data_IF_075064852460
#
_entry.id   IF_075064852460
#
_cell.length_a   1.000
_cell.length_b   1.000
_cell.length_c   1.000
_cell.angle_alpha   90.00
_cell.angle_beta   90.00
_cell.angle_gamma   90.00
#
_symmetry.space_group_name_H-M   'P 1'
#
loop_
_entity.id
_entity.type
_entity.pdbx_description
1 polymer ?
#
# COMPACT_ATOMS: atom_id res chain seq x y z
N UNK A 1 -18.10 -5.54 2.65
CA UNK A 1 -17.57 -5.55 3.80
C UNK A 1 -18.41 -5.86 5.05
N UNK A 2 -19.53 -5.58 5.30
CA UNK A 2 -20.38 -5.21 6.15
C UNK A 2 -21.19 -7.01 6.70
N UNK A 3 -21.39 -7.40 5.41
CA UNK A 3 -21.88 -9.11 5.08
C UNK A 3 -20.27 -9.74 5.93
N UNK A 4 -19.25 -9.54 5.55
CA UNK A 4 -17.53 -10.07 5.68
C UNK A 4 -17.26 -9.85 6.83
N UNK A 5 -18.02 -9.01 7.93
CA UNK A 5 -17.73 -7.81 9.55
C UNK A 5 -16.14 -7.52 9.13
N UNK A 6 -15.82 -7.21 7.90
CA UNK A 6 -14.75 -6.12 7.56
C UNK A 6 -14.78 -4.92 8.67
N UNK A 7 -14.15 -4.18 10.34
CA UNK A 7 -14.37 -3.44 10.45
C UNK A 7 -13.45 -2.00 10.49
N UNK A 8 -12.36 -2.47 9.47
CA UNK A 8 -11.66 -1.60 8.93
C UNK A 8 -10.70 -2.02 7.52
N UNK A 9 -10.84 -0.99 6.93
CA UNK A 9 -10.15 -1.05 5.85
C UNK A 9 -9.18 0.42 5.30
N UNK A 10 -7.82 0.24 4.85
CA UNK A 10 -6.83 0.81 4.34
C UNK A 10 -7.66 1.12 2.36
N UNK A 11 -7.60 2.33 2.46
CA UNK A 11 -8.40 2.77 1.06
C UNK A 11 -7.51 3.84 0.39
N UNK A 12 -6.65 3.08 -0.98
CA UNK A 12 -5.82 4.38 -1.91
C UNK A 12 -6.66 5.49 -2.53
N UNK A 13 -6.13 6.67 -1.78
CA UNK A 13 -6.67 7.95 -2.65
C UNK A 13 -5.83 8.68 -3.62
N UNK A 14 -4.91 8.42 -3.54
CA UNK A 14 -3.64 8.84 -4.54
C UNK A 14 -2.93 7.92 -5.08
N UNK A 15 -2.70 7.71 -6.36
CA UNK A 15 -1.62 7.15 -7.33
C UNK A 15 -0.56 7.70 -7.85
N UNK A 16 -0.81 8.67 -8.48
CA UNK A 16 -0.09 9.71 -9.84
C UNK A 16 -0.94 11.28 -9.41
N UNK A 17 -1.78 11.41 -8.54
CA UNK A 17 -2.39 12.60 -7.99
C UNK A 17 -1.22 13.01 -7.70
N UNK A 18 -1.69 15.10 -7.90
CA UNK A 18 -1.17 16.05 -7.78
C UNK A 18 -1.43 16.38 -6.20
N UNK A 19 -1.34 17.57 -5.72
CA UNK A 19 -1.92 18.34 -3.95
C UNK A 19 -2.71 17.68 -4.78
N UNK A 20 -3.65 19.01 -5.60
CA UNK A 20 -4.76 19.24 -5.88
C UNK A 20 -6.04 17.94 -5.99
N UNK A 21 -5.65 17.64 -7.21
CA UNK A 21 -6.17 16.13 -7.66
C UNK A 21 -6.67 14.82 -6.59
N UNK A 22 -5.49 15.57 -5.68
CA UNK A 22 -5.52 14.25 -4.29
C UNK A 22 -6.90 14.84 -3.20
N UNK A 23 -6.98 16.20 -3.10
CA UNK A 23 -7.93 16.97 -2.22
C UNK A 23 -8.98 16.93 -2.92
N UNK A 24 -9.23 16.56 -4.10
CA UNK A 24 -10.65 16.12 -5.04
C UNK A 24 -10.89 14.95 -4.46
N UNK A 25 -10.07 13.65 -4.08
CA UNK A 25 -10.54 12.88 -4.34
C UNK A 25 -11.07 12.57 -2.60
N UNK A 26 -9.89 13.39 -1.67
CA UNK A 26 -11.25 13.63 0.07
C UNK A 26 -12.18 13.81 -0.18
N UNK A 27 -12.73 15.04 -0.86
CA UNK A 27 -13.76 15.84 -0.94
C UNK A 27 -14.96 14.73 -1.33
N UNK A 28 -14.32 13.70 -2.71
CA UNK A 28 -15.34 12.46 -2.52
C UNK A 28 -15.89 11.66 -1.69
N UNK A 29 -14.59 11.20 -0.65
CA UNK A 29 -15.26 10.29 0.61
C UNK A 29 -15.68 11.18 1.48
N UNK A 30 -15.51 12.78 1.63
CA UNK A 30 -16.20 13.09 2.37
C UNK A 30 -18.16 13.14 2.34
N UNK A 31 -18.42 13.40 1.06
CA UNK A 31 -19.47 13.59 0.24
C UNK A 31 -20.13 11.89 1.12
N UNK A 32 -19.32 10.57 0.49
CA UNK A 32 -19.47 9.58 1.04
C UNK A 32 -19.76 9.17 2.58
N UNK A 33 -18.94 9.45 3.42
CA UNK A 33 -19.29 9.55 4.77
C UNK A 33 -20.84 10.09 5.11
N UNK A 34 -20.95 11.06 4.63
CA UNK A 34 -22.43 12.08 4.74
C UNK A 34 -23.17 10.99 3.92
N UNK A 35 -23.17 11.09 2.67
CA UNK A 35 -24.34 9.66 2.24
C UNK A 35 -24.22 8.35 2.99
N UNK A 36 -23.41 7.89 3.87
CA UNK A 36 -23.64 6.45 3.99
C UNK A 36 -22.90 6.22 5.49
N UNK A 37 -23.31 7.09 6.57
CA UNK A 37 -23.01 7.55 7.95
C UNK A 37 -23.40 6.23 9.03
N UNK A 38 -24.26 4.90 8.39
CA UNK A 38 -24.70 3.69 8.79
C UNK A 38 -23.24 2.62 8.64
N UNK A 39 -22.95 2.86 7.84
CA UNK A 39 -22.00 1.91 7.01
C UNK A 39 -20.60 1.87 7.27
N UNK A 40 -20.02 3.23 6.98
CA UNK A 40 -19.18 3.85 7.00
C UNK A 40 -18.58 4.92 8.28
N UNK A 41 -17.29 5.28 8.60
CA UNK A 41 -16.72 6.09 9.28
C UNK A 41 -15.42 6.62 8.65
N UNK A 42 -14.79 7.56 9.07
CA UNK A 42 -13.74 7.72 8.60
C UNK A 42 -12.53 7.58 10.27
N UNK A 43 -11.37 6.59 9.45
CA UNK A 43 -10.68 6.02 10.13
C UNK A 43 -9.33 7.11 11.21
N UNK A 44 -8.88 7.34 12.00
CA UNK A 44 -7.97 7.94 12.44
C UNK A 44 -7.12 7.79 13.13
N UNK A 45 -7.66 6.72 14.43
CA UNK A 45 -7.10 6.45 14.81
C UNK A 45 -7.05 4.80 15.19
N UNK A 46 -6.24 4.01 16.06
CA UNK A 46 -6.57 2.59 15.81
C UNK A 46 -8.02 2.54 17.21
N UNK A 47 -8.50 3.60 17.62
CA UNK A 47 -9.53 3.38 18.75
C UNK A 47 -10.86 3.31 18.14
N UNK A 48 -10.37 4.22 16.33
CA UNK A 48 -11.64 4.15 15.53
C UNK A 48 -12.11 2.45 15.08
N UNK A 49 -11.09 1.52 14.85
CA UNK A 49 -11.14 0.28 14.74
C UNK A 49 -12.33 -0.25 15.39
N UNK A 50 -11.89 0.08 16.82
CA UNK A 50 -12.97 -0.76 17.75
C UNK A 50 -14.14 0.12 17.82
N UNK A 51 -14.36 1.17 17.59
CA UNK A 51 -15.49 1.93 17.82
C UNK A 51 -16.22 1.39 16.35
N UNK A 52 -15.71 1.42 15.15
CA UNK A 52 -15.98 0.44 13.94
C UNK A 52 -16.89 -0.54 14.29
N UNK A 53 -16.22 -1.43 15.39
CA UNK A 53 -16.69 -3.05 15.88
C UNK A 53 -17.85 -2.54 16.06
N UNK A 54 -17.96 -2.38 17.50
CA UNK A 54 -19.00 -1.78 18.54
C UNK A 54 -20.38 -1.25 17.67
N UNK A 55 -20.32 -0.28 16.56
CA UNK A 55 -20.85 0.59 15.88
C UNK A 55 -21.59 -0.39 14.61
N UNK A 56 -20.80 -1.39 14.31
CA UNK A 56 -21.31 -2.19 13.04
C UNK A 56 -21.54 -1.36 11.90
N UNK A 57 -19.88 -0.88 11.41
CA UNK A 57 -19.44 0.09 10.67
C UNK A 57 -18.24 -0.66 10.37
N UNK A 58 -17.50 0.03 8.95
CA UNK A 58 -16.30 -0.20 8.31
C UNK A 58 -15.52 1.03 9.07
N UNK A 59 -14.39 1.49 9.38
CA UNK A 59 -13.64 2.32 9.45
C UNK A 59 -12.83 2.68 8.24
N UNK A 60 -12.68 3.79 7.58
CA UNK A 60 -11.73 3.91 6.26
C UNK A 60 -10.69 4.78 6.93
N UNK A 61 -9.51 3.99 6.58
CA UNK A 61 -7.93 5.00 6.81
C UNK A 61 -7.75 5.31 5.11
N UNK A 62 -7.30 6.27 5.31
CA UNK A 62 -6.60 7.19 3.73
C UNK A 62 -5.44 6.88 3.37
N UNK A 63 -5.23 6.58 2.37
CA UNK A 63 -3.30 6.02 2.46
C UNK A 63 -3.16 6.76 0.82
N UNK A 64 -1.77 6.62 0.61
CA UNK A 64 -1.35 6.57 -0.69
C UNK A 64 -0.05 5.74 -1.05
N UNK A 65 -1.27 5.31 -2.18
CA UNK A 65 0.32 4.43 -3.01
C UNK A 65 1.36 4.77 -3.73
N UNK A 66 1.07 5.86 -3.66
CA UNK A 66 2.56 7.04 -4.29
C UNK A 66 2.96 8.31 -3.68
N UNK A 67 4.20 8.67 -3.64
CA UNK A 67 4.55 9.70 -2.73
C UNK A 67 4.10 11.55 -3.89
N UNK A 68 3.77 11.15 -5.14
CA UNK A 68 3.39 12.20 -6.23
C UNK A 68 2.45 13.36 -5.37
N UNK A 69 1.39 13.42 -4.25
CA UNK A 69 0.64 14.31 -3.81
C UNK A 69 1.71 15.57 -2.76
N UNK A 70 2.55 14.76 -2.22
CA UNK A 70 3.37 15.87 -1.58
C UNK A 70 4.65 16.22 -2.32
N UNK A 71 4.70 16.04 -3.56
CA UNK A 71 5.59 16.76 -4.47
C UNK A 71 7.09 16.76 -4.30
N UNK A 72 7.70 18.14 -3.91
CA UNK A 72 9.09 18.38 -3.60
C UNK A 72 8.69 18.93 -2.43
N UNK A 73 8.08 18.82 -1.41
CA UNK A 73 7.56 20.37 -0.22
C UNK A 73 7.43 18.60 1.07
N UNK A 74 8.13 18.48 1.47
CA UNK A 74 7.96 17.94 2.83
C UNK A 74 7.00 18.47 4.00
N UNK A 75 6.50 19.69 3.80
CA UNK A 75 5.23 20.21 5.04
C UNK A 75 4.15 19.59 4.36
N UNK A 76 3.31 18.81 2.82
CA UNK A 76 2.82 18.45 2.70
C UNK A 76 2.60 16.88 3.16
N UNK A 77 3.71 16.46 3.74
CA UNK A 77 3.10 15.09 4.62
C UNK A 77 2.07 15.53 6.00
N UNK A 78 2.38 16.95 6.68
CA UNK A 78 1.67 17.24 7.98
C UNK A 78 0.50 17.97 7.69
N UNK A 79 0.00 18.09 6.00
CA UNK A 79 -1.17 19.16 5.76
C UNK A 79 -2.01 17.77 5.47
N UNK A 80 -1.51 16.62 4.48
CA UNK A 80 -2.46 15.41 4.58
C UNK A 80 -2.55 14.53 6.06
N UNK A 81 -1.83 14.54 6.69
CA UNK A 81 -1.88 13.90 8.34
C UNK A 81 -2.96 14.52 8.41
N UNK A 82 -3.60 16.16 8.86
CA UNK A 82 -4.18 16.70 9.15
C UNK A 82 -5.14 16.19 8.22
N UNK A 83 -5.40 16.35 7.10
CA UNK A 83 -6.77 15.75 6.36
C UNK A 83 -7.23 14.24 6.17
N UNK A 84 -6.70 13.57 7.32
CA UNK A 84 -6.53 12.19 7.83
C UNK A 84 -6.41 10.90 6.95
N UNK A 85 -5.02 11.42 5.95
CA UNK A 85 -4.06 10.04 5.57
C UNK A 85 -3.41 9.44 6.72
N UNK A 86 -2.83 8.30 6.65
CA UNK A 86 -2.52 7.64 7.62
C UNK A 86 -1.29 6.72 7.38
N UNK A 87 -1.33 6.25 6.16
CA UNK A 87 -0.40 5.65 5.25
C UNK A 87 0.29 6.41 3.55
N UNK A 88 0.94 6.00 3.69
CA UNK A 88 1.99 6.58 2.57
C UNK A 88 2.80 5.63 2.20
N UNK A 89 3.31 5.15 0.72
CA UNK A 89 4.32 4.46 -0.19
C UNK A 89 4.81 5.34 -0.58
N UNK A 90 6.20 4.96 -0.09
CA UNK A 90 7.52 6.06 -0.98
C UNK A 90 7.92 5.97 -2.15
N UNK A 91 7.09 5.12 -2.92
CA UNK A 91 7.01 4.54 -4.87
C UNK A 91 6.18 3.71 -5.17
N UNK A 92 5.64 4.02 -6.21
CA UNK A 92 4.68 3.03 -7.18
C UNK A 92 5.47 2.98 -7.96
N UNK A 93 6.06 1.19 -8.15
CA UNK A 93 6.04 0.63 -9.71
C UNK A 93 7.59 1.10 -9.93
N UNK A 94 7.70 2.61 -10.06
CA UNK A 94 8.83 3.55 -10.60
C UNK A 94 9.67 4.09 -9.33
N UNK A 95 10.57 5.05 -10.32
CA UNK A 95 11.51 5.40 -9.90
C UNK A 95 10.67 6.78 -8.90
N UNK A 96 10.55 6.83 -7.68
CA UNK A 96 10.04 8.86 -7.13
C UNK A 96 10.81 9.35 -6.70
N UNK A 97 10.68 10.76 -6.10
CA UNK A 97 11.38 11.40 -5.13
C UNK A 97 12.03 10.74 -3.81
N UNK A 98 11.30 9.54 -3.82
CA UNK A 98 11.80 9.26 -2.74
C UNK A 98 12.13 8.10 -2.78
N UNK A 99 12.33 7.16 -3.19
CA UNK A 99 12.31 5.60 -3.33
C UNK A 99 12.83 5.16 -4.90
N UNK A 100 13.47 3.67 -4.42
CA UNK A 100 12.87 2.91 -6.31
C UNK A 100 11.89 2.35 -5.94
N UNK A 101 11.46 2.39 -7.11
CA UNK A 101 10.08 1.15 -7.29
C UNK A 101 10.69 -0.24 -7.86
N UNK A 102 9.52 -1.06 -7.52
CA UNK A 102 10.10 -3.02 -7.89
C UNK A 102 10.29 -3.05 -9.52
N UNK A 103 9.43 -2.32 -10.10
CA UNK A 103 10.03 -2.60 -11.92
C UNK A 103 11.34 -1.48 -12.97
N UNK A 104 12.11 -1.00 -11.84
CA UNK A 104 13.42 -0.32 -12.02
C UNK A 104 14.31 -1.46 -12.21
N UNK A 105 15.08 -1.23 -13.13
CA UNK A 105 16.39 -2.32 -13.81
C UNK A 105 17.27 -2.17 -12.57
N UNK A 106 17.85 -0.69 -11.96
CA UNK A 106 18.51 -0.53 -10.75
C UNK A 106 17.70 0.06 -9.47
N UNK A 107 18.37 -0.36 -8.22
CA UNK A 107 17.85 -0.11 -6.79
C UNK A 107 19.01 0.75 -6.33
N UNK A 108 18.73 1.93 -6.72
CA UNK A 108 19.95 3.14 -5.66
C UNK A 108 19.74 2.88 -3.98
N UNK A 109 18.49 2.56 -4.00
CA UNK A 109 17.56 2.68 -2.30
C UNK A 109 16.57 4.09 -2.10
N UNK A 110 16.65 5.02 -1.19
CA UNK A 110 16.50 5.93 -0.12
C UNK A 110 16.89 6.98 -0.69
N UNK A 111 16.56 7.91 -1.60
CA UNK A 111 16.47 9.40 -1.73
C UNK A 111 17.26 10.19 -0.33
N UNK A 112 18.05 11.07 -0.42
CA UNK A 112 18.22 11.82 0.95
C UNK A 112 17.14 12.67 1.31
N UNK A 113 16.10 12.95 0.18
CA UNK A 113 14.39 13.92 0.39
C UNK A 113 13.73 12.39 0.86
N UNK A 114 13.48 10.88 0.62
CA UNK A 114 13.00 9.74 1.05
C UNK A 114 13.58 9.49 3.03
N UNK A 115 14.95 9.78 3.35
CA UNK A 115 15.38 9.59 4.34
C UNK A 115 14.29 10.52 5.24
N UNK A 116 14.17 11.80 4.55
CA UNK A 116 13.45 13.08 5.39
C UNK A 116 12.24 12.63 5.73
N UNK A 117 11.37 11.79 4.56
CA UNK A 117 10.25 11.63 4.76
C UNK A 117 9.96 10.67 5.64
N UNK A 118 10.76 10.09 5.68
CA UNK A 118 10.77 8.34 6.46
C UNK A 118 10.52 9.27 8.34
N UNK A 119 11.60 9.95 8.65
CA UNK A 119 11.28 11.06 9.66
C UNK A 119 10.04 11.70 9.43
N UNK A 120 9.58 12.32 9.21
CA UNK A 120 8.58 13.08 8.86
C UNK A 120 7.70 12.23 9.50
N UNK A 121 7.19 11.30 8.39
CA UNK A 121 5.85 10.11 8.86
C UNK A 121 6.28 9.96 10.00
N UNK A 122 7.79 9.20 10.61
CA UNK A 122 7.83 8.63 12.19
C UNK A 122 6.59 9.33 12.51
N UNK A 123 7.62 10.72 12.59
CA UNK A 123 7.44 12.14 13.61
C UNK A 123 5.65 12.61 14.02
N UNK A 124 4.89 11.99 12.99
CA UNK A 124 3.60 12.56 12.37
C UNK A 124 2.87 11.55 12.71
N UNK A 125 2.96 10.10 13.09
CA UNK A 125 2.29 8.56 13.28
C UNK A 125 2.14 8.23 11.88
N UNK A 126 2.02 8.71 10.98
CA UNK A 126 1.71 7.91 9.80
C UNK A 126 2.99 6.57 9.46
N UNK A 127 1.62 5.83 8.84
CA UNK A 127 2.72 4.10 8.77
C UNK A 127 3.04 4.27 7.10
N UNK A 128 4.90 4.11 6.90
CA UNK A 128 5.26 3.75 5.65
C UNK A 128 4.84 2.56 5.51
N UNK A 129 4.42 3.03 4.09
CA UNK A 129 4.02 1.23 3.04
C UNK A 129 5.53 1.23 1.97
N UNK A 130 5.78 -0.05 2.18
CA UNK A 130 6.65 -0.49 1.17
C UNK A 130 6.03 -1.56 -0.16
N UNK A 131 4.82 -1.69 -0.56
CA UNK A 131 4.47 -2.15 -0.71
C UNK A 131 4.89 -2.81 -2.32
N UNK A 132 5.02 -1.20 -3.05
CA UNK A 132 5.32 -1.10 -4.52
C UNK A 132 7.42 -0.88 -4.72
N UNK A 133 7.92 -0.81 -3.54
CA UNK A 133 9.28 -0.11 -3.74
C UNK A 133 10.29 -1.50 -3.60
N UNK A 134 11.12 -1.11 -4.15
CA UNK A 134 12.06 -2.35 -4.57
C UNK A 134 12.92 -2.76 -3.18
N UNK A 135 14.24 -3.45 -3.31
CA UNK A 135 14.14 -4.94 -1.98
C UNK A 135 14.99 -3.52 -1.58
N UNK A 136 16.32 -2.80 -1.84
CA UNK A 136 17.31 -2.32 -1.06
C UNK A 136 16.08 -0.86 -0.77
N UNK A 137 16.02 -0.07 -1.45
CA UNK A 137 14.59 0.77 -0.65
C UNK A 137 13.98 0.66 0.63
N UNK A 138 13.31 -0.26 0.46
CA UNK A 138 12.66 -1.14 1.50
C UNK A 138 13.47 -1.69 2.99
N UNK A 139 14.63 -2.30 2.46
CA UNK A 139 15.58 -2.52 3.52
C UNK A 139 15.76 -1.06 4.33
N UNK A 140 16.54 -0.08 3.44
CA UNK A 140 16.50 1.25 4.07
C UNK A 140 15.60 1.66 5.02
N UNK A 141 14.44 1.53 4.15
CA UNK A 141 13.45 2.38 4.83
C UNK A 141 12.86 1.30 6.42
N UNK A 142 13.08 0.25 6.16
CA UNK A 142 13.18 -0.68 7.25
C UNK A 142 14.20 -0.09 9.17
N UNK A 143 15.35 -0.12 7.64
CA UNK A 143 16.76 0.58 8.48
C UNK A 143 16.66 2.21 9.26
N UNK A 144 16.51 3.67 9.00
CA UNK A 144 15.70 4.81 8.97
C UNK A 144 14.57 4.97 9.94
N UNK A 145 13.34 3.66 9.94
CA UNK A 145 12.36 4.03 10.40
C UNK A 145 12.74 3.63 11.94
N UNK A 146 12.30 4.98 13.04
CA UNK A 146 12.26 4.75 14.33
C UNK A 146 11.15 3.83 14.63
N UNK A 147 9.77 3.40 13.85
CA UNK A 147 8.43 2.92 13.90
C UNK A 147 8.47 1.45 12.97
N UNK A 148 7.61 0.68 13.56
CA UNK A 148 7.60 -0.21 12.75
C UNK A 148 6.70 -0.06 11.28
N UNK A 149 7.25 -0.21 10.26
CA UNK A 149 6.63 0.26 8.57
C UNK A 149 5.52 -0.92 8.09
N UNK A 150 5.44 -0.99 7.39
CA UNK A 150 4.20 -2.20 6.47
C UNK A 150 4.29 -2.37 4.90
N UNK A 151 4.20 -3.62 4.83
CA UNK A 151 4.03 -4.25 3.71
C UNK A 151 2.55 -4.41 3.25
N UNK A 152 1.76 -3.67 2.74
CA UNK A 152 0.31 -3.42 3.30
C UNK A 152 -0.35 -4.58 1.93
N UNK A 153 -0.15 -4.95 0.81
CA UNK A 153 -0.30 -5.94 -0.14
C UNK A 153 1.06 -6.33 -1.24
N UNK A 154 1.82 -7.60 -0.69
CA UNK A 154 2.60 -8.45 -1.55
C UNK A 154 2.59 -9.96 -0.84
N UNK A 155 3.30 -10.41 -1.60
CA UNK A 155 3.94 -12.45 -1.62
C UNK A 155 5.21 -12.95 -1.57
N UNK A 156 5.38 -13.84 -0.50
CA UNK A 156 6.72 -14.16 -0.73
C UNK A 156 7.16 -14.53 -2.12
N UNK A 157 8.21 -13.77 -2.38
CA UNK A 157 8.93 -14.06 -3.88
C UNK A 157 9.41 -15.72 -3.93
N UNK A 158 9.97 -16.52 -2.65
CA UNK A 158 9.90 -17.71 -2.75
C UNK A 158 8.64 -18.44 -3.26
N UNK A 159 7.21 -17.63 -2.82
CA UNK A 159 6.13 -18.90 -3.32
C UNK A 159 5.75 -18.65 -5.12
N UNK A 160 5.96 -17.38 -5.44
CA UNK A 160 6.06 -16.69 -6.80
C UNK A 160 6.80 -15.90 -7.16
N UNK A 161 7.66 -15.66 -7.99
CA UNK A 161 8.88 -14.96 -8.33
C UNK A 161 8.53 -13.58 -9.14
N UNK A 162 7.15 -12.85 -8.73
CA UNK A 162 6.72 -11.71 -8.97
C UNK A 162 7.97 -10.21 -8.58
N UNK A 163 7.87 -9.25 -9.35
CA UNK A 163 8.64 -8.21 -9.07
C UNK A 163 8.13 -7.63 -7.70
N UNK A 164 6.93 -7.48 -7.50
CA UNK A 164 6.25 -6.76 -6.52
C UNK A 164 5.89 -7.86 -5.19
N UNK A 165 6.32 -8.86 -5.42
CA UNK A 165 6.73 -10.08 -4.27
C UNK A 165 8.08 -9.94 -3.93
N UNK A 166 7.95 -10.03 -2.21
CA UNK A 166 9.26 -9.75 -1.81
C UNK A 166 10.25 -10.70 -0.77
N UNK A 167 11.53 -10.56 -0.73
CA UNK A 167 12.29 -11.72 -0.80
C UNK A 167 12.04 -11.86 0.78
N UNK A 168 12.95 -13.25 0.93
CA UNK A 168 13.00 -13.65 2.35
C UNK A 168 13.87 -12.80 3.50
N UNK A 169 14.99 -11.87 2.70
CA UNK A 169 15.60 -10.66 3.33
C UNK A 169 14.50 -9.74 3.86
N UNK A 170 13.82 -9.02 3.04
CA UNK A 170 13.20 -8.56 3.58
C UNK A 170 11.94 -8.82 4.41
N UNK A 171 11.23 -9.95 3.94
CA UNK A 171 10.47 -10.21 5.08
C UNK A 171 10.91 -10.29 6.58
N UNK A 172 12.23 -11.37 6.68
CA UNK A 172 12.53 -11.34 7.96
C UNK A 172 13.32 -9.85 8.63
N UNK A 173 13.96 -8.92 7.95
CA UNK A 173 13.62 -7.70 8.32
C UNK A 173 12.55 -7.30 8.66
N UNK A 174 11.77 -6.76 7.82
CA UNK A 174 10.46 -6.50 8.42
C UNK A 174 9.35 -7.08 9.96
N UNK A 175 9.85 -8.30 9.79
CA UNK A 175 9.24 -9.24 11.11
C UNK A 175 10.03 -8.48 12.11
N UNK A 176 11.03 -8.87 12.15
CA UNK A 176 12.47 -8.61 13.23
C UNK A 176 11.85 -7.25 13.88
N UNK A 177 11.80 -6.02 12.74
CA UNK A 177 11.42 -4.76 12.96
C UNK A 177 9.81 -4.79 13.62
N UNK A 178 9.40 -5.77 14.07
CA UNK A 178 7.58 -5.58 14.37
C UNK A 178 6.78 -5.20 13.45
N UNK A 179 7.47 -4.86 12.12
CA UNK A 179 6.79 -4.56 10.70
C UNK A 179 5.85 -5.34 10.24
N UNK A 180 4.81 -5.43 9.16
CA UNK A 180 3.54 -6.16 9.21
C UNK A 180 3.36 -6.18 7.41
N UNK A 181 3.01 -7.34 7.25
CA UNK A 181 2.97 -8.53 5.99
C UNK A 181 1.08 -8.50 6.06
N UNK A 182 0.96 -7.48 4.59
CA UNK A 182 -0.39 -7.67 4.09
C UNK A 182 -0.17 -8.64 2.81
N UNK A 183 -0.91 -9.79 2.88
CA UNK A 183 -1.12 -10.75 1.58
C UNK A 183 -2.13 -10.34 0.47
N UNK A 184 -1.13 -10.33 -0.76
CA UNK A 184 -2.16 -10.02 -1.66
C UNK A 184 -2.74 -10.55 -2.31
N UNK A 185 -4.28 -10.71 -3.29
CA UNK A 185 -5.15 -11.10 -3.66
C UNK A 185 -4.89 -11.37 -5.39
N UNK A 186 -4.14 -9.71 -5.65
CA UNK A 186 -3.88 -9.67 -6.76
C UNK A 186 -3.43 -10.96 -7.58
N UNK A 187 -3.82 -11.57 -9.10
CA UNK A 187 -3.63 -12.10 -9.74
C UNK A 187 -1.95 -13.07 -9.80
N UNK A 188 -1.39 -11.12 -10.17
CA UNK A 188 0.35 -11.38 -10.82
C UNK A 188 1.21 -11.69 -9.84
N UNK A 189 0.73 -11.39 -8.18
CA UNK A 189 1.68 -11.68 -7.13
C UNK A 189 1.43 -13.19 -6.84
N UNK A 190 0.40 -13.99 -7.30
CA UNK A 190 -0.31 -15.09 -7.00
C UNK A 190 0.16 -16.65 -8.20
N UNK A 191 1.06 -17.47 -7.40
CA UNK A 191 1.33 -19.10 -8.11
C UNK A 191 1.17 -18.97 -9.81
N UNK A 192 -0.75 -19.06 -9.30
CA UNK A 192 -1.47 -19.69 -10.24
C UNK A 192 -2.33 -18.24 -11.13
N UNK A 193 -1.59 -17.45 -10.64
CA UNK A 193 -2.10 -15.94 -11.41
C UNK A 193 -3.99 -16.22 -10.87
N UNK A 194 -4.71 -15.71 -12.11
CA UNK A 194 -6.40 -16.10 -11.95
C UNK A 194 -7.21 -17.01 -11.24
N UNK A 195 -6.12 -18.63 -11.92
CA UNK A 195 -6.45 -19.54 -10.96
C UNK A 195 -6.15 -19.80 -10.07
N UNK A 196 -5.65 -19.46 -9.23
CA UNK A 196 -5.16 -19.44 -7.45
C UNK A 196 -6.58 -19.90 -6.74
N UNK A 197 -6.46 -21.13 -6.09
CA UNK A 197 -7.22 -21.66 -5.01
C UNK A 197 -7.16 -20.65 -3.96
N UNK A 198 -8.51 -20.77 -3.17
CA UNK A 198 -8.44 -20.15 -1.67
C UNK A 198 -6.97 -21.61 -0.98
N UNK A 199 -7.59 -22.72 -1.55
CA UNK A 199 -6.29 -23.88 -0.84
C UNK A 199 -5.08 -23.37 -0.89
N UNK A 200 -4.86 -23.11 -2.59
CA UNK A 200 -3.22 -22.41 -2.68
C UNK A 200 -3.19 -21.21 -1.54
N UNK A 201 -3.65 -20.48 -2.05
CA UNK A 201 -3.34 -19.34 -0.90
C UNK A 201 -3.30 -19.35 0.44
N UNK A 202 -4.18 -20.14 1.53
CA UNK A 202 -4.23 -20.22 2.55
C UNK A 202 -2.90 -21.31 3.10
N UNK A 203 -2.29 -21.78 1.91
CA UNK A 203 -1.16 -22.84 2.09
C UNK A 203 0.28 -21.57 2.08
N UNK A 204 0.37 -21.11 0.87
CA UNK A 204 1.47 -19.77 1.50
C UNK A 204 1.09 -19.07 2.45
N UNK A 205 -0.29 -18.52 3.24
CA UNK A 205 -0.46 -17.99 4.46
C UNK A 205 0.66 -18.48 5.04
N UNK A 206 -0.03 -20.43 5.47
CA UNK A 206 0.79 -21.05 6.31
C UNK A 206 1.95 -21.50 6.26
N UNK A 207 2.67 -21.01 5.33
CA UNK A 207 4.20 -21.56 5.29
C UNK A 207 4.60 -20.05 5.60
N UNK A 208 4.27 -18.70 5.46
CA UNK A 208 5.00 -17.76 5.77
C UNK A 208 4.61 -17.66 7.23
N UNK A 209 3.41 -18.18 7.90
CA UNK A 209 3.52 -18.14 9.50
C UNK A 209 4.69 -18.60 10.37
N UNK A 210 4.56 -20.31 9.57
CA UNK A 210 5.93 -20.76 10.09
C UNK A 210 7.31 -20.16 10.08
N UNK A 211 7.02 -19.72 9.20
CA UNK A 211 8.21 -18.48 8.90
C UNK A 211 8.66 -17.28 10.20
N UNK A 212 7.31 -16.45 9.89
CA UNK A 212 7.65 -15.07 10.53
C UNK A 212 7.12 -15.36 11.56
N UNK A 213 6.57 -16.06 11.89
CA UNK A 213 5.39 -16.16 12.90
C UNK A 213 3.60 -15.77 12.23
N UNK A 214 2.61 -15.67 13.08
CA UNK A 214 1.54 -15.02 12.67
C UNK A 214 0.68 -13.85 12.82
N UNK A 215 1.63 -12.79 13.87
CA UNK A 215 1.37 -12.06 15.02
C UNK A 215 1.53 -10.49 13.84
N UNK A 216 2.03 -11.21 12.72
CA UNK A 216 2.69 -9.55 11.35
C UNK A 216 2.07 -9.77 10.53
N UNK A 217 1.22 -10.89 10.73
CA UNK A 217 0.71 -11.27 9.24
C UNK A 217 -1.29 -10.77 8.57
N UNK A 218 -1.51 -10.26 7.99
CA UNK A 218 -2.63 -9.83 7.36
C UNK A 218 -3.20 -9.91 6.12
N UNK A 219 -4.29 -9.17 6.00
CA UNK A 219 -4.41 -9.65 4.17
C UNK A 219 -4.43 -8.34 3.53
N UNK A 220 -4.00 -7.45 2.52
CA UNK A 220 -4.04 -6.85 1.67
C UNK A 220 -4.89 -7.26 0.64
N UNK A 221 -5.58 -7.22 -0.14
CA UNK A 221 -6.42 -7.46 -0.66
C UNK A 221 -6.18 -7.23 -2.26
N UNK A 222 -5.27 -5.61 -2.05
CA UNK A 222 -5.32 -4.86 -3.81
C UNK A 222 -6.26 -5.15 -4.78
N UNK A 223 -7.33 -4.87 -4.30
CA UNK A 223 -8.74 -5.07 -4.82
C UNK A 223 -9.00 -3.81 -5.78
N UNK A 224 -9.24 -4.02 -7.15
CA UNK A 224 -9.62 -2.44 -8.16
C UNK A 224 -11.33 -2.65 -8.31
N UNK A 225 -12.27 -3.13 -7.05
CA UNK A 225 -13.22 -3.72 -7.76
C UNK A 225 -14.04 -2.80 -8.23
N UNK A 226 -14.63 -2.70 -9.02
CA UNK A 226 -15.46 -1.91 -10.90
C UNK A 226 -15.12 -0.86 -10.76
N UNK A 227 -13.79 -0.83 -11.48
CA UNK A 227 -12.72 0.04 -11.92
C UNK A 227 -12.76 0.08 -13.52
N UNK A 228 -13.28 0.93 -14.11
CA UNK A 228 -13.22 1.28 -15.77
C UNK A 228 -11.88 0.43 -15.93
N UNK A 229 -11.66 0.06 -17.29
CA UNK A 229 -10.39 -0.74 -17.53
C UNK A 229 -9.17 0.96 -17.86
N UNK A 230 -9.88 2.19 -18.31
CA UNK A 230 -8.86 2.85 -18.24
C UNK A 230 -8.45 3.21 -16.83
N UNK A 231 -8.88 3.41 -15.72
CA UNK A 231 -9.04 3.92 -14.80
C UNK A 231 -7.89 2.74 -14.16
N UNK A 232 -7.60 1.39 -14.73
CA UNK A 232 -6.43 0.24 -14.61
C UNK A 232 -5.56 0.56 -14.77
N UNK A 233 -5.90 0.66 -16.51
CA UNK A 233 -4.45 1.37 -17.18
C UNK A 233 -3.66 2.50 -16.60
N UNK A 234 -4.27 3.80 -16.00
CA UNK A 234 -3.50 4.73 -15.76
C UNK A 234 -2.72 4.80 -14.30
N UNK A 235 -3.59 3.82 -13.28
CA UNK A 235 -2.83 3.30 -12.09
C UNK A 235 -1.64 2.52 -12.70
N UNK A 236 -1.43 2.13 -13.50
CA UNK A 236 -0.48 1.17 -13.93
C UNK A 236 0.54 2.03 -14.68
N UNK A 237 0.80 3.03 -16.24
CA UNK A 237 1.39 3.19 -16.98
C UNK A 237 1.72 5.07 -16.34
N UNK A 238 0.60 5.11 -15.46
CA UNK A 238 0.50 6.93 -15.21
C UNK A 238 0.65 7.55 -16.27
N UNK A 239 1.80 8.95 -15.95
CA UNK A 239 1.30 9.74 -17.66
C UNK A 239 2.57 10.07 -18.04
N UNK A 240 3.48 9.23 -17.62
CA UNK A 240 4.78 9.41 -18.32
C UNK A 240 4.91 8.37 -19.39
N UNK A 241 4.24 7.37 -20.04
CA UNK A 241 4.01 6.49 -20.93
C UNK A 241 2.96 7.10 -22.55
N UNK A 242 3.61 6.87 -23.27
CA UNK A 242 2.22 7.14 -24.51
C UNK A 242 1.89 6.00 -25.08
N UNK A 243 2.95 5.38 -24.79
CA UNK A 243 2.10 3.81 -25.51
C UNK A 243 1.48 2.86 -24.34
N UNK A 244 0.71 2.56 -24.60
CA UNK A 244 -0.70 1.63 -23.42
C UNK A 244 0.10 0.36 -22.79
N UNK A 245 0.90 -0.37 -23.77
CA UNK A 245 2.05 -1.49 -23.22
C UNK A 245 3.41 -0.95 -22.80
N UNK A 246 2.98 -1.03 -21.39
CA UNK A 246 3.82 -1.16 -20.70
C UNK A 246 4.81 -2.23 -20.10
N UNK A 247 4.65 -3.60 -20.44
CA UNK A 247 5.25 -4.41 -19.79
C UNK A 247 4.98 -5.13 -19.16
N UNK A 248 5.32 -5.85 -17.79
CA UNK A 248 5.36 -6.05 -16.62
C UNK A 248 4.51 -4.67 -15.76
N UNK A 249 3.15 -5.19 -15.14
CA UNK A 249 2.58 -3.88 -14.54
C UNK A 249 1.46 -3.00 -15.74
N UNK A 250 1.21 -3.49 -16.70
CA UNK A 250 0.60 -2.47 -17.92
C UNK A 250 -1.01 -3.24 -17.46
N UNK A 251 -1.73 -2.51 -18.00
CA UNK A 251 -3.00 -3.04 -18.01
C UNK A 251 -3.72 -4.67 -18.77
N UNK A 252 -2.51 -4.53 -20.12
CA UNK A 252 -2.63 -5.63 -20.99
C UNK A 252 -1.53 -6.83 -20.17
N UNK A 253 -0.74 -6.50 -19.69
CA UNK A 253 0.24 -7.74 -18.99
C UNK A 253 0.09 -7.27 -17.43
N UNK A 254 -0.59 -7.32 -16.79
CA UNK A 254 -0.47 -6.65 -15.41
C UNK A 254 0.73 -7.51 -14.36
#
# INVERSE_FOLDING_TARGET
MNKGSVNAVHVTVAYHENFRETILNLEKWNTWFERFPKLIMKGMTSDDILLAHQLKKTAIFFGFQNPSPIEDDIGLLEVFHQLGVRFMQLSYNNQSLLATGCYEDEDPGLTRFGVQAVKEMNRLGMVIDMSHSAERSTLEAIQYSDRPIAITHANPHYWHPALRNKSHQVLSELTSSNGMLGFSIYPHHLKDGTSCSLKSFCEMISEAALKYGSDRLGIGSDLCQDQPDSVVTWMRTGRWSKEMDYGEGSAENP
#
